data_IF_078918255665
#
_entry.id   IF_078918255665
#
_cell.length_a   1.000
_cell.length_b   1.000
_cell.length_c   1.000
_cell.angle_alpha   90.00
_cell.angle_beta   90.00
_cell.angle_gamma   90.00
#
_symmetry.space_group_name_H-M   'P 1'
#
loop_
_entity.id
_entity.type
_entity.pdbx_description
1 polymer ?
#
# COMPACT_ATOMS: atom_id res chain seq x y z
N UNK A 1 -20.59 -0.02 1.26
CA UNK A 1 -19.98 -0.07 0.10
C UNK A 1 -18.85 0.82 -0.12
N UNK A 2 -17.40 0.22 -0.01
CA UNK A 2 -16.21 1.94 -0.41
C UNK A 2 -16.34 1.52 -1.99
N UNK A 3 -16.54 2.38 -2.92
CA UNK A 3 -16.66 2.22 -3.95
C UNK A 3 -14.85 3.40 -4.53
N UNK A 4 -13.71 2.29 -4.68
CA UNK A 4 -12.43 3.34 -4.76
C UNK A 4 -12.31 4.38 -6.23
N UNK A 5 -13.03 5.47 -5.76
CA UNK A 5 -13.57 6.40 -7.14
C UNK A 5 -11.95 7.15 -7.16
N UNK A 6 -11.01 6.54 -7.96
CA UNK A 6 -10.16 7.63 -8.64
C UNK A 6 -8.49 7.21 -8.36
N UNK A 7 -8.22 6.31 -7.24
CA UNK A 7 -6.84 5.76 -7.13
C UNK A 7 -6.74 4.46 -6.64
N UNK A 8 -5.48 4.00 -6.81
CA UNK A 8 -5.10 2.80 -6.12
C UNK A 8 -5.12 2.81 -4.39
N UNK A 9 -5.83 2.10 -3.64
CA UNK A 9 -6.12 2.30 -2.17
C UNK A 9 -5.23 1.26 -1.26
N UNK A 10 -4.96 1.61 -0.28
CA UNK A 10 -4.52 0.46 0.71
C UNK A 10 -5.46 0.65 1.75
N UNK A 11 -6.07 -0.76 2.22
CA UNK A 11 -6.88 -0.54 3.61
C UNK A 11 -6.41 -2.09 4.18
N UNK A 12 -6.34 -1.24 5.93
CA UNK A 12 -6.21 -1.62 6.91
C UNK A 12 -7.35 -2.41 7.49
N UNK A 13 -7.31 -3.58 7.71
CA UNK A 13 -8.86 -4.25 8.52
C UNK A 13 -8.54 -4.35 9.96
N UNK A 14 -9.01 -3.69 10.81
CA UNK A 14 -8.70 -3.63 12.22
C UNK A 14 -9.19 -4.47 12.98
N UNK A 15 -10.77 -5.15 12.46
CA UNK A 15 -11.50 -5.29 12.73
C UNK A 15 -13.11 -6.15 11.38
N UNK A 16 -13.23 -7.05 12.34
CA UNK A 16 -14.41 -7.76 11.16
C UNK A 16 -14.34 -8.59 10.14
N UNK A 17 -15.31 -8.97 9.31
CA UNK A 17 -14.55 -9.16 8.47
C UNK A 17 -15.45 -9.05 7.01
N UNK A 18 -14.52 -8.65 5.59
CA UNK A 18 -15.15 -8.30 4.20
C UNK A 18 -15.01 -8.97 3.19
N UNK A 19 -15.35 -8.89 2.04
CA UNK A 19 -14.61 -8.90 0.90
C UNK A 19 -14.57 -7.87 -0.74
N UNK A 20 -13.04 -8.09 -0.57
CA UNK A 20 -12.78 -7.58 -1.63
C UNK A 20 -13.13 -8.18 -2.76
N UNK A 21 -14.03 -7.17 -3.57
CA UNK A 21 -14.09 -8.12 -5.00
C UNK A 21 -13.59 -7.20 -5.82
N UNK A 22 -13.16 -7.62 -6.87
CA UNK A 22 -12.81 -6.83 -8.05
C UNK A 22 -13.08 -7.84 -9.44
N UNK A 23 -13.33 -7.50 -10.80
CA UNK A 23 -13.30 -8.40 -12.17
C UNK A 23 -13.29 -9.34 -12.27
N UNK A 24 -11.92 -10.30 -11.77
CA UNK A 24 -11.19 -11.19 -11.73
C UNK A 24 -11.53 -11.81 -10.71
N UNK A 25 -11.62 -11.37 -8.78
CA UNK A 25 -11.37 -12.15 -7.98
C UNK A 25 -12.44 -12.00 -6.98
N UNK A 26 -12.48 -12.89 -6.33
CA UNK A 26 -13.37 -12.61 -4.59
C UNK A 26 -12.07 -12.91 -3.52
N UNK A 27 -11.60 -11.72 -2.36
CA UNK A 27 -11.05 -12.21 -1.90
C UNK A 27 -11.40 -12.19 -0.60
N UNK A 28 -11.55 -13.07 0.87
CA UNK A 28 -11.83 -12.94 2.18
C UNK A 28 -10.79 -11.71 2.61
N UNK A 29 -11.32 -10.93 3.40
CA UNK A 29 -10.93 -10.27 4.32
C UNK A 29 -11.48 -10.13 5.85
N UNK A 30 -10.31 -10.28 6.62
CA UNK A 30 -10.66 -9.86 7.80
C UNK A 30 -9.62 -9.15 9.00
N UNK A 31 -9.81 -9.41 9.86
CA UNK A 31 -9.27 -8.29 11.00
C UNK A 31 -7.65 -8.85 11.26
N UNK A 32 -6.79 -8.09 10.90
CA UNK A 32 -4.93 -8.05 10.75
C UNK A 32 -4.71 -8.41 8.93
N UNK A 33 -5.64 -7.98 8.09
CA UNK A 33 -5.23 -7.97 6.70
C UNK A 33 -5.02 -6.34 6.18
N UNK A 34 -3.89 -6.66 5.44
CA UNK A 34 -3.77 -5.34 4.53
C UNK A 34 -4.15 -6.16 3.48
N UNK A 35 -5.26 -5.10 3.16
CA UNK A 35 -5.94 -5.15 1.58
C UNK A 35 -5.18 -4.00 0.25
N UNK A 36 -4.92 -4.43 -0.49
CA UNK A 36 -4.63 -3.80 -1.25
C UNK A 36 -5.49 -3.99 -2.58
N UNK A 37 -6.09 -2.44 -3.07
CA UNK A 37 -7.10 -2.44 -3.81
C UNK A 37 -7.01 -1.49 -5.21
N UNK A 38 -7.40 -2.14 -6.20
CA UNK A 38 -7.35 -1.37 -7.65
C UNK A 38 -8.72 -0.56 -7.60
N UNK A 39 -8.24 0.39 -8.48
CA UNK A 39 -9.17 1.31 -9.26
C UNK A 39 -10.27 -0.05 -9.77
N UNK A 40 -11.98 0.20 -9.17
CA UNK A 40 -13.19 -0.39 -9.49
C UNK A 40 -12.96 -1.84 -8.86
N UNK A 41 -12.35 -2.11 -8.00
CA UNK A 41 -12.70 -3.20 -6.34
C UNK A 41 -13.56 -2.10 -5.53
N UNK A 42 -14.58 -3.15 -4.81
CA UNK A 42 -15.49 -2.67 -4.27
C UNK A 42 -15.16 -3.58 -2.72
N UNK A 43 -15.19 -3.09 -1.62
CA UNK A 43 -15.10 -3.51 -0.26
C UNK A 43 -15.82 -4.08 0.23
N UNK A 44 -16.83 -5.20 0.85
CA UNK A 44 -18.05 -5.31 0.75
C UNK A 44 -18.50 -6.08 2.28
N UNK A 45 -19.25 -6.11 3.30
CA UNK A 45 -19.06 -6.54 4.57
C UNK A 45 -19.09 -5.59 5.96
N UNK A 46 -19.12 -6.10 6.98
CA UNK A 46 -18.74 -5.64 8.35
C UNK A 46 -17.23 -5.37 8.72
N UNK A 47 -16.20 -4.49 7.92
CA UNK A 47 -15.18 -4.57 8.69
C UNK A 47 -15.19 -2.97 9.07
N UNK A 48 -14.15 -2.62 9.97
CA UNK A 48 -13.82 -1.36 10.24
C UNK A 48 -12.27 -1.16 9.21
N UNK A 49 -11.72 -1.02 8.23
CA UNK A 49 -11.12 -0.40 7.41
C UNK A 49 -10.71 1.14 7.55
N UNK A 50 -9.30 1.15 7.81
CA UNK A 50 -8.82 2.55 7.73
C UNK A 50 -7.78 2.64 6.67
N UNK A 51 -8.26 3.62 5.87
CA UNK A 51 -7.73 4.06 4.26
C UNK A 51 -6.26 4.36 4.36
N UNK A 52 -5.43 3.60 4.02
CA UNK A 52 -3.74 4.56 3.73
C UNK A 52 -3.45 5.05 2.50
N UNK A 53 -3.29 6.10 2.38
CA UNK A 53 -2.60 6.73 1.27
C UNK A 53 -0.98 5.56 0.67
N UNK A 54 -0.82 5.46 -1.01
CA UNK A 54 0.19 5.32 -1.10
C UNK A 54 -0.03 5.42 -2.38
N UNK A 55 1.11 5.82 -3.05
CA UNK A 55 1.79 6.55 -4.34
C UNK A 55 2.44 5.26 -5.37
N UNK A 56 2.57 3.85 -4.45
CA UNK A 56 2.67 2.95 -5.18
C UNK A 56 1.76 2.52 -6.20
N UNK A 57 1.92 1.84 -7.37
CA UNK A 57 1.74 1.38 -8.66
C UNK A 57 0.87 0.11 -7.86
N UNK A 58 -0.58 -0.08 -7.61
CA UNK A 58 -0.90 -1.55 -7.32
C UNK A 58 -1.82 -2.16 -8.95
N UNK A 59 -0.77 -3.23 -9.12
CA UNK A 59 -1.27 -4.00 -10.48
C UNK A 59 -2.15 -4.67 -10.37
N UNK A 60 -2.70 -5.10 -9.10
CA UNK A 60 -3.55 -6.39 -8.45
C UNK A 60 -4.33 -6.21 -7.24
N UNK A 61 -5.46 -6.24 -7.49
CA UNK A 61 -5.94 -6.60 -5.78
C UNK A 61 -6.00 -7.68 -5.31
N UNK A 62 -4.96 -7.29 -4.07
CA UNK A 62 -4.55 -8.19 -3.18
C UNK A 62 -4.68 -8.26 -1.71
N UNK A 63 -3.99 -9.32 -0.66
CA UNK A 63 -4.52 -9.26 0.79
C UNK A 63 -3.01 -9.97 1.10
N UNK A 64 -2.45 -9.09 1.38
CA UNK A 64 -0.98 -9.60 2.46
C UNK A 64 -2.00 -9.75 4.22
N UNK A 65 -1.34 -11.27 4.64
CA UNK A 65 -1.99 -11.57 6.30
C UNK A 65 -0.71 -10.98 7.09
N UNK A 66 -1.03 -10.15 8.01
CA UNK A 66 0.22 -9.67 8.57
C UNK A 66 -0.26 -10.02 9.78
N UNK A 67 -1.72 -10.20 10.32
CA UNK A 67 -1.75 -10.46 11.70
C UNK A 67 -2.18 -9.35 12.15
N UNK A 68 -2.94 -9.83 14.14
CA UNK A 68 -3.15 -8.51 14.70
C UNK A 68 -2.17 -8.11 15.36
N UNK A 69 -1.18 -8.40 15.78
CA UNK A 69 -0.16 -8.07 16.27
C UNK A 69 0.45 -6.65 15.72
N UNK A 70 0.04 -6.43 14.16
CA UNK A 70 0.71 -4.92 13.83
C UNK A 70 -0.50 -4.00 13.79
N UNK A 71 -1.59 -4.56 14.34
CA UNK A 71 -2.70 -3.47 14.85
C UNK A 71 -2.43 -1.70 14.96
N UNK A 72 -1.23 -2.11 15.89
CA UNK A 72 -0.68 -0.82 16.11
C UNK A 72 0.21 0.00 15.76
N UNK A 73 1.05 -0.61 14.67
CA UNK A 73 2.05 0.00 13.81
C UNK A 73 0.78 0.52 12.41
N UNK A 74 -0.10 -0.58 12.44
CA UNK A 74 -0.93 0.18 10.68
C UNK A 74 -1.90 1.68 11.76
N UNK A 75 -2.25 1.63 12.79
CA UNK A 75 -2.85 2.92 13.50
C UNK A 75 -2.29 4.03 13.63
N UNK A 76 -0.91 3.49 14.31
CA UNK A 76 0.05 4.98 14.05
C UNK A 76 0.51 5.39 12.52
N UNK A 77 0.57 4.23 11.58
CA UNK A 77 1.10 4.66 9.95
C UNK A 77 -0.36 5.57 9.55
N UNK A 78 -1.54 4.90 9.95
CA UNK A 78 -2.74 5.50 9.42
C UNK A 78 -2.54 7.59 10.25
N UNK A 79 -2.51 7.71 11.52
CA UNK A 79 -2.26 8.34 12.06
C UNK A 79 -1.48 9.61 11.86
N UNK A 80 -0.22 9.08 11.26
CA UNK A 80 0.89 9.98 10.88
C UNK A 80 0.45 10.10 9.13
N UNK A 81 -0.05 9.73 8.73
CA UNK A 81 -0.39 10.19 7.75
C UNK A 81 -1.57 11.58 7.36
N UNK A 82 -2.07 11.33 8.48
CA UNK A 82 -3.24 12.55 8.30
C UNK A 82 -2.59 13.73 8.66
N UNK A 83 -1.71 13.62 9.67
CA UNK A 83 -0.68 14.59 10.66
C UNK A 83 0.43 15.36 9.26
N UNK A 84 1.47 14.91 8.91
CA UNK A 84 2.65 15.51 8.18
C UNK A 84 2.91 14.38 6.75
N UNK A 85 2.48 12.83 6.73
CA UNK A 85 3.31 12.89 5.73
C UNK A 85 2.20 11.73 4.55
N UNK A 86 2.16 12.35 3.41
CA UNK A 86 1.81 11.42 2.54
C UNK A 86 1.99 9.72 2.26
N UNK A 87 2.84 10.03 2.32
CA UNK A 87 3.92 8.56 2.33
C UNK A 87 3.67 7.38 3.06
N UNK A 88 3.99 6.39 3.02
CA UNK A 88 4.07 5.21 3.73
C UNK A 88 5.67 5.10 4.53
N UNK A 89 5.79 4.43 5.90
CA UNK A 89 6.84 4.53 6.25
C UNK A 89 7.17 3.30 5.41
N UNK A 90 8.95 3.62 5.34
CA UNK A 90 9.72 2.41 4.44
C UNK A 90 9.15 0.65 4.99
N UNK A 91 9.65 0.44 6.25
CA UNK A 91 8.84 -0.62 6.76
C UNK A 91 7.11 -0.82 5.86
N UNK A 92 6.17 -0.48 5.89
CA UNK A 92 4.98 -0.75 5.20
C UNK A 92 5.39 -0.47 4.00
N UNK A 93 6.10 0.38 3.47
CA UNK A 93 6.17 0.48 1.85
C UNK A 93 6.80 -0.54 1.68
N UNK A 94 8.21 -1.44 2.41
CA UNK A 94 8.56 -2.57 1.67
C UNK A 94 7.38 -3.84 1.55
N UNK A 95 6.64 -4.29 2.20
CA UNK A 95 5.45 -4.63 2.83
C UNK A 95 4.51 -4.77 1.26
N UNK A 96 4.20 -3.80 0.71
CA UNK A 96 3.33 -3.13 -0.28
C UNK A 96 3.72 -3.37 -1.86
N UNK A 97 5.78 -3.13 -1.63
CA UNK A 97 6.25 -2.96 -2.88
C UNK A 97 6.23 -4.12 -3.94
N UNK A 98 5.91 -4.18 -4.79
CA UNK A 98 5.33 -5.62 -5.45
C UNK A 98 7.03 -6.31 -5.30
N UNK A 99 7.77 -7.35 -5.05
CA UNK A 99 8.99 -7.98 -5.24
C UNK A 99 9.28 -7.71 -6.53
N UNK A 100 8.88 -8.11 -7.57
CA UNK A 100 8.92 -8.12 -9.09
C UNK A 100 8.39 -6.55 -9.54
N UNK A 101 8.57 -5.77 -10.54
CA UNK A 101 7.97 -4.91 -10.99
C UNK A 101 8.09 -5.20 -12.39
N UNK A 102 6.33 -5.00 -12.99
CA UNK A 102 6.51 -4.81 -14.48
C UNK A 102 7.38 -4.39 -15.55
N UNK A 103 8.17 -5.09 -16.04
CA UNK A 103 9.08 -4.65 -17.09
C UNK A 103 8.39 -3.18 -17.33
N UNK A 104 9.33 -2.23 -17.43
CA UNK A 104 9.47 -0.59 -18.36
C UNK A 104 8.39 -0.85 -19.79
N UNK A 105 7.77 0.86 -19.87
CA UNK A 105 7.46 0.09 -20.89
C UNK A 105 8.10 0.45 -22.28
N UNK A 106 7.88 0.51 -23.31
CA UNK A 106 8.87 1.40 -24.70
C UNK A 106 8.07 2.71 -24.45
N UNK A 107 9.36 3.47 -24.91
CA UNK A 107 9.10 4.55 -24.84
C UNK A 107 8.38 5.26 -26.57
N UNK A 108 8.34 4.70 -27.60
CA UNK A 108 8.13 4.67 -28.61
C UNK A 108 6.43 4.74 -28.66
N UNK A 109 5.69 5.28 -29.16
CA UNK A 109 4.07 5.02 -29.10
C UNK A 109 3.80 3.76 -29.75
N UNK A 110 4.31 3.40 -30.82
CA UNK A 110 3.71 1.92 -31.52
C UNK A 110 3.77 1.08 -30.48
N UNK A 111 5.30 0.67 -30.04
CA UNK A 111 5.80 0.01 -29.34
C UNK A 111 5.20 0.07 -27.88
N UNK A 112 5.01 0.98 -27.60
CA UNK A 112 3.58 1.41 -25.94
C UNK A 112 2.41 0.81 -26.23
N UNK A 113 1.20 0.85 -27.40
CA UNK A 113 0.44 0.54 -27.61
C UNK A 113 0.37 -1.46 -27.83
N UNK A 114 1.84 -1.89 -27.95
CA UNK A 114 1.50 -2.78 -28.04
C UNK A 114 1.66 -3.68 -26.89
N UNK A 115 2.49 -2.83 -26.23
CA UNK A 115 2.95 -2.83 -24.74
C UNK A 115 2.02 -3.12 -23.49
N UNK A 116 1.19 -2.53 -23.81
CA UNK A 116 -0.19 -2.10 -23.28
C UNK A 116 -1.27 -2.82 -23.11
N UNK A 117 -0.87 -3.54 -24.59
CA UNK A 117 -2.28 -4.99 -24.83
C UNK A 117 -1.65 -5.83 -24.56
N UNK A 118 -0.03 -6.96 -24.72
CA UNK A 118 0.22 -7.30 -23.77
C UNK A 118 0.34 -7.71 -22.02
N UNK A 119 0.23 -6.30 -21.64
CA UNK A 119 0.16 -6.26 -19.99
C UNK A 119 -1.62 -6.71 -20.21
N UNK A 120 -2.41 -6.17 -20.39
CA UNK A 120 -3.75 -6.85 -20.92
C UNK A 120 -4.14 -8.13 -20.94
N UNK A 121 -3.34 -8.79 -21.60
CA UNK A 121 -3.36 -9.56 -22.63
C UNK A 121 -2.57 -10.74 -22.37
N UNK A 122 -1.55 -11.21 -21.19
CA UNK A 122 -0.18 -12.23 -21.01
C UNK A 122 -0.47 -13.10 -22.09
N UNK A 123 -1.45 -13.94 -21.97
CA UNK A 123 -1.54 -14.75 -22.32
C UNK A 123 -1.45 -15.02 -24.45
N UNK A 124 -1.63 -13.85 -25.08
CA UNK A 124 -1.25 -13.39 -26.33
C UNK A 124 -0.44 -14.05 -27.40
N UNK A 125 -0.65 -14.92 -27.82
CA UNK A 125 0.26 -15.39 -28.38
C UNK A 125 0.60 -14.71 -29.90
N UNK A 126 0.45 -13.49 -30.20
CA UNK A 126 0.43 -12.88 -31.25
C UNK A 126 2.21 -12.44 -31.49
N UNK A 127 2.37 -12.46 -32.59
CA UNK A 127 4.20 -12.64 -33.19
C UNK A 127 4.46 -11.11 -33.13
N UNK A 128 5.77 -11.13 -33.08
CA UNK A 128 6.48 -9.71 -33.25
C UNK A 128 5.88 -9.00 -34.30
N UNK A 129 5.35 -10.04 -35.69
CA UNK A 129 5.61 -9.33 -37.07
C UNK A 129 4.50 -9.11 -36.85
N UNK A 130 3.43 -9.37 -36.55
CA UNK A 130 1.67 -9.16 -36.49
C UNK A 130 1.74 -8.16 -35.72
N UNK A 131 2.30 -8.04 -34.64
CA UNK A 131 2.41 -6.17 -34.07
C UNK A 131 3.01 -5.26 -34.95
N UNK A 132 3.80 -5.87 -35.86
CA UNK A 132 4.59 -4.69 -36.46
C UNK A 132 3.44 -4.05 -37.40
N UNK A 133 3.31 -5.31 -38.33
CA UNK A 133 2.13 -5.19 -39.93
C UNK A 133 1.03 -4.34 -39.19
N UNK A 134 0.51 -4.31 -37.74
CA UNK A 134 -0.74 -3.84 -37.10
C UNK A 134 -0.03 -2.16 -36.87
N UNK A 135 0.73 -2.51 -36.11
CA UNK A 135 1.67 -0.91 -36.33
C UNK A 135 1.83 -0.10 -37.74
N UNK A 136 2.17 -0.56 -38.21
CA UNK A 136 2.62 -0.13 -39.96
C UNK A 136 3.66 0.02 -39.47
N UNK A 137 4.93 -1.29 -39.04
CA UNK A 137 6.37 -0.57 -39.06
C UNK A 137 6.77 -2.63 -39.52
N UNK A 138 7.99 -2.23 -39.62
CA UNK A 138 8.84 -3.46 -39.88
C UNK A 138 9.03 -4.12 -38.35
N UNK A 139 9.22 -5.43 -38.44
CA UNK A 139 9.50 -6.24 -37.35
C UNK A 139 11.22 -5.75 -36.63
N UNK A 140 11.78 -5.81 -37.60
CA UNK A 140 13.13 -4.81 -36.99
C UNK A 140 12.79 -3.52 -36.21
N UNK A 141 11.97 -2.48 -36.78
CA UNK A 141 11.87 -1.38 -36.11
C UNK A 141 11.13 -1.70 -34.83
N UNK A 142 10.18 -2.21 -35.25
CA UNK A 142 9.10 -2.52 -33.40
C UNK A 142 10.50 -3.53 -32.07
N UNK A 143 11.42 -4.16 -32.96
CA UNK A 143 12.14 -4.59 -32.13
C UNK A 143 13.19 -3.92 -31.05
N UNK A 144 13.77 -2.72 -32.25
CA UNK A 144 14.77 -1.47 -31.70
C UNK A 144 13.90 -0.52 -30.64
N UNK A 145 12.92 -0.50 -30.69
CA UNK A 145 11.56 0.28 -30.19
C UNK A 145 11.50 -0.62 -28.77
N UNK A 146 11.52 -1.98 -28.86
CA UNK A 146 11.76 -2.58 -27.58
C UNK A 146 12.42 -2.76 -26.88
N UNK A 147 13.67 -2.49 -27.32
CA UNK A 147 15.42 -3.22 -26.84
C UNK A 147 16.00 -1.01 -26.59
N UNK A 148 15.34 0.05 -27.49
CA UNK A 148 15.94 1.33 -26.50
C UNK A 148 15.26 1.65 -25.80
N UNK A 149 14.19 1.10 -25.63
CA UNK A 149 13.00 2.06 -24.59
C UNK A 149 12.92 1.35 -23.40
N UNK A 150 13.16 -0.06 -23.31
CA UNK A 150 13.39 -0.61 -22.21
C UNK A 150 14.47 -1.77 -21.60
N UNK A 151 15.34 -1.46 -22.65
CA UNK A 151 16.88 -2.29 -22.51
C UNK A 151 16.41 -4.03 -22.76
N UNK A 152 15.16 -4.50 -22.97
CA UNK A 152 14.98 -6.16 -23.40
C UNK A 152 14.36 -6.28 -24.93
N UNK A 153 14.64 -6.81 -25.47
CA UNK A 153 14.32 -7.59 -26.56
C UNK A 153 12.84 -7.58 -26.41
N UNK A 154 11.79 -8.02 -27.47
CA UNK A 154 10.50 -8.05 -27.32
C UNK A 154 10.23 -9.42 -26.44
N UNK A 155 10.77 -10.65 -26.83
CA UNK A 155 10.84 -12.35 -26.56
C UNK A 155 10.38 -12.36 -24.71
N UNK A 156 11.66 -11.57 -24.67
CA UNK A 156 12.10 -11.28 -23.11
C UNK A 156 11.37 -10.28 -22.29
N UNK A 157 11.07 -9.11 -22.83
CA UNK A 157 10.29 -8.22 -22.13
C UNK A 157 8.60 -8.73 -22.32
N UNK A 158 8.16 -9.80 -23.17
CA UNK A 158 6.76 -10.21 -22.99
C UNK A 158 7.58 -11.12 -22.00
N UNK A 159 8.33 -12.10 -21.98
CA UNK A 159 8.55 -13.34 -20.73
C UNK A 159 8.56 -12.45 -19.33
N UNK A 160 9.06 -11.35 -19.11
CA UNK A 160 8.93 -11.03 -17.82
C UNK A 160 7.48 -10.27 -17.62
N UNK A 161 7.05 -9.77 -18.48
CA UNK A 161 5.24 -9.20 -18.36
C UNK A 161 4.15 -10.41 -17.42
N UNK A 162 4.91 -11.43 -18.42
CA UNK A 162 4.00 -13.01 -18.13
C UNK A 162 4.47 -13.33 -16.49
N UNK A 163 5.54 -12.98 -16.52
CA UNK A 163 5.91 -13.60 -14.81
C UNK A 163 5.52 -12.97 -14.22
N UNK A 164 5.07 -11.38 -14.14
CA UNK A 164 4.78 -10.37 -13.48
C UNK A 164 3.25 -10.83 -13.51
N UNK A 165 2.28 -10.93 -14.56
CA UNK A 165 1.06 -11.63 -14.49
C UNK A 165 1.03 -12.70 -13.06
N UNK A 166 1.90 -14.12 -13.67
CA UNK A 166 2.26 -15.22 -12.83
C UNK A 166 2.36 -15.28 -11.71
N UNK A 167 3.12 -14.04 -10.80
CA UNK A 167 3.34 -13.85 -9.46
C UNK A 167 2.02 -13.24 -8.71
N UNK A 168 0.97 -12.54 -9.75
CA UNK A 168 -0.64 -12.41 -9.21
C UNK A 168 -0.94 -13.08 -9.22
N UNK A 169 -1.44 -14.25 -9.73
CA UNK A 169 -2.24 -16.04 -9.69
C UNK A 169 -1.53 -16.29 -8.65
N UNK A 170 -0.24 -16.52 -8.18
CA UNK A 170 0.28 -17.63 -7.46
C UNK A 170 0.12 -17.16 -5.71
N UNK A 171 -0.74 -16.11 -5.55
CA UNK A 171 -0.80 -15.70 -4.41
C UNK A 171 -2.94 -15.72 -4.49
N UNK A 172 -2.91 -16.74 -5.58
CA UNK A 172 -4.58 -16.79 -5.19
C UNK A 172 -4.44 -18.86 -5.35
N UNK A 173 -3.25 -19.61 -4.81
CA UNK A 173 -3.04 -21.50 -4.60
C UNK A 173 -3.41 -21.72 -5.94
N UNK A 174 -3.45 -21.17 -6.86
CA UNK A 174 -3.65 -21.97 -8.47
C UNK A 174 -2.61 -22.54 -8.66
N UNK A 175 -2.99 -24.07 -9.22
CA UNK A 175 -1.54 -25.25 -9.54
C UNK A 175 -0.79 -24.28 -10.63
N UNK A 176 0.70 -24.46 -10.28
CA UNK A 176 1.55 -23.72 -11.52
C UNK A 176 1.26 -24.10 -12.58
N UNK A 177 0.99 -25.23 -13.15
CA UNK A 177 0.66 -25.91 -14.66
C UNK A 177 -0.55 -24.85 -14.88
N UNK A 178 -1.43 -24.58 -13.91
CA UNK A 178 -2.85 -24.06 -14.64
C UNK A 178 -2.51 -22.22 -15.21
N UNK A 179 -1.67 -21.43 -14.07
CA UNK A 179 -0.89 -20.52 -13.85
C UNK A 179 -0.24 -20.04 -15.37
N UNK A 180 0.92 -21.14 -15.64
CA UNK A 180 1.51 -21.09 -17.11
C UNK A 180 0.71 -21.12 -18.19
N UNK A 181 -0.06 -21.98 -18.37
CA UNK A 181 -1.07 -21.93 -19.11
C UNK A 181 -2.22 -20.52 -19.20
N UNK A 182 -2.81 -19.95 -17.85
CA UNK A 182 -3.41 -18.16 -18.06
C UNK A 182 -2.25 -17.58 -18.79
N UNK A 183 -1.14 -17.51 -18.79
CA UNK A 183 -0.23 -16.63 -18.38
C UNK A 183 0.18 -16.70 -20.24
N UNK A 184 0.02 -17.72 -20.69
CA UNK A 184 0.90 -17.87 -22.40
C UNK A 184 1.94 -18.59 -22.61
N UNK A 185 2.56 -19.83 -21.60
CA UNK A 185 3.31 -20.10 -21.40
C UNK A 185 2.70 -21.26 -21.63
N UNK A 186 3.86 -22.32 -22.81
CA UNK A 186 3.19 -23.42 -23.37
C UNK A 186 3.84 -24.59 -22.55
N UNK A 187 4.18 -24.66 -21.53
CA UNK A 187 4.78 -25.60 -20.68
C UNK A 187 5.14 -24.92 -19.12
N UNK A 188 4.48 -25.52 -18.15
CA UNK A 188 5.24 -25.46 -16.90
C UNK A 188 6.91 -25.17 -16.21
N UNK A 189 7.65 -26.00 -17.73
CA UNK A 189 9.26 -25.49 -17.22
C UNK A 189 9.50 -24.58 -17.65
N UNK A 190 8.80 -23.91 -18.94
CA UNK A 190 9.18 -22.77 -19.59
C UNK A 190 8.63 -21.32 -18.49
N UNK A 191 7.28 -21.10 -17.71
CA UNK A 191 7.69 -20.36 -16.31
C UNK A 191 8.28 -21.11 -15.31
N UNK A 192 8.35 -22.07 -15.25
CA UNK A 192 9.84 -21.75 -14.25
C UNK A 192 11.27 -21.39 -14.46
N UNK A 193 11.16 -21.45 -16.00
CA UNK A 193 12.97 -20.70 -16.38
C UNK A 193 12.95 -19.36 -16.33
N UNK A 194 11.60 -18.80 -16.79
CA UNK A 194 11.57 -17.75 -17.02
C UNK A 194 11.03 -17.03 -16.06
N UNK A 195 10.40 -17.69 -14.84
CA UNK A 195 10.28 -17.09 -13.53
C UNK A 195 11.78 -17.27 -12.76
N UNK A 196 12.23 -17.85 -12.84
CA UNK A 196 13.54 -17.94 -12.25
C UNK A 196 14.77 -17.02 -12.19
N UNK A 197 14.44 -17.20 -13.71
CA UNK A 197 15.40 -15.67 -14.63
C UNK A 197 15.15 -14.15 -14.32
N UNK A 198 13.59 -14.30 -13.65
CA UNK A 198 13.55 -12.53 -13.35
C UNK A 198 13.16 -12.55 -12.49
N UNK A 199 12.96 -13.31 -11.44
CA UNK A 199 12.78 -13.37 -10.01
C UNK A 199 13.99 -13.83 -9.09
N UNK A 200 15.15 -14.46 -9.35
CA UNK A 200 15.67 -15.03 -8.77
C UNK A 200 15.32 -16.97 -8.28
N UNK A 201 14.53 -17.15 -8.43
CA UNK A 201 13.75 -18.20 -7.57
C UNK A 201 12.75 -19.30 -8.00
N UNK A 202 12.06 -20.35 -7.83
CA UNK A 202 10.86 -21.20 -8.66
C UNK A 202 9.70 -20.23 -8.34
N UNK A 203 8.23 -20.39 -8.95
CA UNK A 203 7.16 -19.93 -8.24
C UNK A 203 7.29 -20.60 -7.17
N UNK A 204 7.27 -22.01 -7.02
CA UNK A 204 7.04 -22.59 -5.70
C UNK A 204 7.62 -21.94 -4.25
N UNK A 205 9.14 -21.59 -4.55
CA UNK A 205 10.20 -21.00 -3.80
C UNK A 205 9.97 -19.57 -3.09
N UNK A 206 9.01 -19.15 -4.24
CA UNK A 206 8.48 -17.11 -4.30
C UNK A 206 7.34 -17.37 -3.45
N UNK A 207 6.32 -18.22 -3.59
CA UNK A 207 5.06 -18.44 -2.40
C UNK A 207 5.94 -18.94 -1.04
N UNK A 208 6.57 -20.06 -0.99
CA UNK A 208 7.14 -20.40 0.11
C UNK A 208 8.03 -19.06 0.81
N UNK A 209 8.91 -18.31 0.36
CA UNK A 209 9.66 -17.26 1.08
C UNK A 209 8.35 -16.16 1.37
N UNK A 210 7.26 -16.21 0.44
CA UNK A 210 6.05 -15.23 1.15
C UNK A 210 5.61 -15.23 2.27
N UNK A 211 5.17 -16.68 2.33
CA UNK A 211 4.81 -17.58 3.95
C UNK A 211 5.79 -17.44 5.16
N UNK A 212 7.09 -17.51 4.60
CA UNK A 212 7.96 -17.45 5.48
C UNK A 212 8.77 -16.55 5.96
N UNK A 213 8.26 -15.34 5.80
CA UNK A 213 8.64 -13.72 6.85
C UNK A 213 7.63 -13.90 7.54
N UNK A 214 8.02 -14.43 8.43
CA UNK A 214 7.80 -14.13 9.94
C UNK A 214 8.17 -11.83 10.13
N UNK A 215 7.20 -11.52 9.50
CA UNK A 215 7.07 -9.94 9.58
C UNK A 215 6.46 -9.51 10.65
N UNK A 216 7.81 -8.91 11.45
CA UNK A 216 7.53 -8.22 12.84
C UNK A 216 7.02 -6.79 12.63
N UNK A 217 5.95 -6.88 13.18
CA UNK A 217 5.66 -5.01 13.27
C UNK A 217 6.91 -3.97 13.99
N UNK A 218 6.90 -3.43 12.70
CA UNK A 218 7.62 -2.13 13.48
C UNK A 218 7.27 -1.54 14.72
N UNK A 219 8.04 -0.66 15.95
CA UNK A 219 7.51 -0.52 16.82
C UNK A 219 7.47 1.18 16.61
N UNK A 220 5.92 0.78 17.97
CA UNK A 220 5.63 2.50 17.28
C UNK A 220 6.71 3.47 18.09
N UNK A 221 7.08 4.42 17.28
CA UNK A 221 8.40 5.70 17.72
C UNK A 221 7.57 6.41 18.85
N UNK A 222 8.52 7.06 19.83
CA UNK A 222 8.22 8.31 20.02
C UNK A 222 7.48 9.39 19.70
N UNK A 223 6.79 10.43 19.61
CA UNK A 223 6.74 11.35 18.33
C UNK A 223 6.38 12.86 19.26
N UNK A 224 6.51 13.75 18.68
CA UNK A 224 6.42 14.88 19.63
C UNK A 224 5.37 15.63 18.48
N UNK A 225 4.29 16.44 18.83
CA UNK A 225 3.09 17.27 17.89
C UNK A 225 3.44 18.19 18.16
N UNK A 226 3.61 19.99 17.48
CA UNK A 226 3.83 20.76 18.11
C UNK A 226 2.54 21.83 17.29
N UNK A 227 2.13 23.00 17.79
CA UNK A 227 0.91 23.62 17.76
C UNK A 227 1.36 24.99 17.03
N UNK A 228 2.46 24.98 15.76
CA UNK A 228 2.46 25.61 14.84
C UNK A 228 1.52 25.30 13.47
N UNK A 229 0.36 24.47 14.00
CA UNK A 229 -0.72 24.87 12.88
C UNK A 229 -1.66 26.41 12.93
N UNK A 230 -2.21 27.03 11.59
CA UNK A 230 -3.05 27.96 11.81
C UNK A 230 -4.30 27.38 12.03
N UNK A 231 -4.79 25.93 12.31
CA UNK A 231 -5.66 25.73 13.01
C UNK A 231 -5.69 24.95 14.28
N UNK A 232 -7.35 24.63 15.03
CA UNK A 232 -6.94 23.91 15.99
C UNK A 232 -6.79 22.10 16.16
N UNK A 233 -5.67 22.04 16.63
CA UNK A 233 -5.61 20.55 16.34
C UNK A 233 -6.04 19.37 17.45
N UNK A 234 -7.04 18.50 17.38
CA UNK A 234 -7.73 17.70 18.33
C UNK A 234 -7.30 16.15 18.62
N UNK A 235 -6.18 15.88 19.29
CA UNK A 235 -5.43 14.82 19.03
C UNK A 235 -6.39 13.85 20.34
N UNK A 236 -6.96 12.58 19.90
CA UNK A 236 -7.35 11.85 20.82
C UNK A 236 -6.43 10.43 21.37
N UNK A 237 -6.19 10.15 22.33
CA UNK A 237 -5.06 9.32 22.44
C UNK A 237 -5.99 7.99 22.49
N UNK A 238 -5.42 7.39 21.68
CA UNK A 238 -5.73 5.87 21.30
C UNK A 238 -5.30 5.11 22.37
N UNK A 239 -4.38 4.79 22.17
CA UNK A 239 -3.26 3.84 23.39
C UNK A 239 -2.07 4.41 24.37
N UNK A 240 -2.11 3.94 25.12
CA UNK A 240 -0.86 4.40 25.82
C UNK A 240 -1.12 6.06 26.42
N UNK A 241 -0.03 6.51 26.11
CA UNK A 241 -0.05 8.21 27.58
C UNK A 241 0.68 8.65 26.36
N UNK A 242 0.86 10.56 26.88
CA UNK A 242 1.14 11.47 26.33
C UNK A 242 1.26 12.44 27.10
N UNK A 243 2.49 13.42 26.96
CA UNK A 243 2.65 14.54 27.70
C UNK A 243 2.43 16.36 27.12
N UNK A 244 0.94 16.89 27.50
CA UNK A 244 0.83 17.96 26.86
C UNK A 244 1.80 19.16 27.89
N UNK A 245 2.49 19.98 27.27
CA UNK A 245 3.35 21.29 27.42
C UNK A 245 2.28 22.24 26.73
N UNK A 246 2.40 23.39 27.89
CA UNK A 246 1.90 24.93 27.26
C UNK A 246 2.71 25.89 27.78
N UNK A 247 2.77 27.12 27.50
CA UNK A 247 3.41 27.37 28.52
C UNK A 247 3.24 27.86 30.16
N UNK A 248 3.78 27.38 30.91
CA UNK A 248 3.28 27.89 31.93
C UNK A 248 2.50 26.64 33.11
N UNK A 249 2.66 25.16 31.76
CA UNK A 249 1.32 24.03 32.10
C UNK A 249 2.20 23.17 31.43
N UNK A 250 1.76 21.88 32.12
CA UNK A 250 2.18 20.48 31.72
C UNK A 250 1.14 19.61 32.46
N UNK A 251 0.82 18.54 31.47
CA UNK A 251 -0.31 17.70 31.73
C UNK A 251 -0.20 16.06 31.39
N UNK A 252 -0.02 15.04 32.20
CA UNK A 252 0.06 13.84 31.66
C UNK A 252 -1.38 13.60 30.78
N UNK A 253 -1.37 12.58 29.69
CA UNK A 253 -2.64 12.41 28.92
C UNK A 253 -2.32 10.80 28.70
N UNK A 254 -3.59 10.12 28.31
CA UNK A 254 -3.88 8.95 28.64
C UNK A 254 -4.92 8.68 27.62
N UNK A 255 -5.13 7.55 27.28
CA UNK A 255 -5.49 6.54 26.41
C UNK A 255 -7.24 7.11 27.02
N UNK A 256 -7.88 7.61 25.96
CA UNK A 256 -9.20 8.43 26.00
C UNK A 256 -9.09 9.47 26.35
N UNK A 257 -7.93 10.22 26.72
CA UNK A 257 -8.19 11.95 26.69
C UNK A 257 -8.28 12.52 25.31
N UNK A 258 -8.91 13.76 25.06
CA UNK A 258 -8.70 14.33 23.99
C UNK A 258 -7.30 15.52 24.53
N UNK A 259 -6.80 15.54 23.78
CA UNK A 259 -5.83 17.13 23.80
C UNK A 259 -5.93 18.16 22.39
N UNK A 260 -6.50 19.10 22.77
CA UNK A 260 -6.47 20.47 21.83
C UNK A 260 -5.21 21.31 21.70
N UNK A 261 -4.63 21.31 20.59
CA UNK A 261 -3.82 22.19 20.86
C UNK A 261 -3.87 23.06 19.80
N UNK A 262 -3.48 24.19 20.40
CA UNK A 262 -4.82 25.30 19.95
C UNK A 262 -3.73 26.02 18.64
N UNK A 263 -3.87 26.62 17.86
CA UNK A 263 -3.11 27.46 16.72
C UNK A 263 -2.55 28.14 17.22
N UNK A 264 -1.54 28.44 16.71
CA UNK A 264 -0.16 29.59 16.65
C UNK A 264 0.28 29.64 18.21
N UNK A 265 0.18 28.73 19.28
CA UNK A 265 0.73 28.08 20.66
C UNK A 265 1.97 27.80 20.36
N UNK A 266 2.66 27.37 21.63
CA UNK A 266 3.52 26.59 21.86
C UNK A 266 4.04 25.60 22.86
N UNK A 267 2.48 24.71 22.36
CA UNK A 267 2.11 23.76 22.69
C UNK A 267 2.30 22.43 22.58
N UNK A 268 3.38 21.57 22.91
CA UNK A 268 3.57 20.48 22.00
C UNK A 268 2.70 19.54 23.07
N UNK A 269 2.33 17.96 22.51
CA UNK A 269 2.26 16.90 22.42
C UNK A 269 3.31 15.82 22.49
N UNK A 270 3.69 15.30 23.52
CA UNK A 270 5.00 14.46 23.68
C UNK A 270 4.36 13.25 23.62
N UNK A 271 4.23 12.34 22.58
CA UNK A 271 3.68 10.74 22.36
C UNK A 271 4.75 9.78 23.12
N UNK A 272 4.79 9.09 24.06
CA UNK A 272 5.38 7.84 24.20
C UNK A 272 6.15 6.74 23.49
N UNK A 273 6.68 6.34 23.58
CA UNK A 273 6.77 4.81 22.37
C UNK A 273 6.22 4.20 23.04
N UNK A 274 5.49 3.32 21.34
CA UNK A 274 4.05 2.36 21.75
C UNK A 274 3.00 3.25 22.12
N UNK A 275 3.10 4.36 22.48
CA UNK A 275 1.51 5.19 22.53
C UNK A 275 1.31 5.70 21.00
N UNK A 276 0.18 6.12 21.00
CA UNK A 276 -0.90 6.49 19.47
C UNK A 276 -2.03 7.72 20.15
N UNK A 277 -1.62 8.76 18.97
CA UNK A 277 -2.18 9.54 19.45
C UNK A 277 -3.12 10.12 18.10
N UNK A 278 -4.49 9.92 17.99
CA UNK A 278 -5.32 10.08 16.92
C UNK A 278 -5.79 11.30 16.16
N UNK A 279 -5.44 12.03 15.21
CA UNK A 279 -6.08 13.83 15.09
C UNK A 279 -7.52 13.16 14.73
N UNK A 280 -8.25 13.92 15.10
CA UNK A 280 -9.62 14.09 15.45
C UNK A 280 -10.57 15.10 14.74
N UNK A 281 -11.14 15.24 14.19
CA UNK A 281 -12.23 17.08 13.91
C UNK A 281 -12.75 17.09 15.32
N UNK A 282 -12.84 18.47 15.27
CA UNK A 282 -13.24 19.28 16.16
C UNK A 282 -14.66 19.08 16.78
N UNK A 283 -15.51 19.06 15.65
CA UNK A 283 -16.80 18.78 16.35
C UNK A 283 -16.91 17.34 16.94
N UNK A 284 -16.24 16.44 17.15
CA UNK A 284 -16.09 15.00 18.41
C UNK A 284 -15.00 15.05 18.80
N UNK A 285 -14.57 16.13 19.63
CA UNK A 285 -13.75 16.20 20.63
C UNK A 285 -14.55 15.96 22.22
N UNK A 286 -15.78 16.10 22.22
CA UNK A 286 -16.34 15.70 23.47
C UNK A 286 -17.14 14.75 23.34
N UNK A 287 -16.99 13.80 22.06
CA UNK A 287 -17.41 12.13 21.46
C UNK A 287 -17.06 10.82 22.07
N UNK A 288 -17.48 9.79 21.82
CA UNK A 288 -16.93 8.97 22.63
C UNK A 288 -16.82 8.21 20.99
N UNK A 289 -15.01 8.56 21.32
CA UNK A 289 -14.40 8.35 20.55
C UNK A 289 -13.53 6.51 19.93
N UNK A 290 -14.18 6.16 18.35
CA UNK A 290 -13.96 4.78 18.04
C UNK A 290 -13.08 5.04 17.12
N UNK A 291 -12.41 3.61 16.75
CA UNK A 291 -11.70 3.61 15.10
C UNK A 291 -12.58 3.16 13.96
N UNK A 292 -13.67 2.62 14.61
CA UNK A 292 -15.11 2.46 13.20
C UNK A 292 -15.24 4.08 12.81
N UNK A 293 -15.54 5.03 13.97
CA UNK A 293 -16.04 6.04 13.43
C UNK A 293 -14.62 6.95 12.87
N UNK A 294 -13.63 6.92 13.40
CA UNK A 294 -12.23 7.44 12.52
C UNK A 294 -12.39 6.88 10.92
N UNK A 295 -12.48 5.61 11.00
CA UNK A 295 -12.45 4.91 9.83
C UNK A 295 -13.45 5.59 8.76
N UNK A 296 -14.66 5.56 9.21
CA UNK A 296 -16.01 6.20 8.84
C UNK A 296 -15.85 7.38 8.22
N UNK A 297 -15.26 8.68 9.09
CA UNK A 297 -14.81 9.78 8.82
C UNK A 297 -13.96 10.07 7.58
N UNK A 298 -12.90 8.90 7.87
CA UNK A 298 -11.23 8.75 6.71
C UNK A 298 -12.04 8.61 5.60
N UNK A 299 -12.92 7.88 5.02
CA UNK A 299 -13.58 6.84 4.29
C UNK A 299 -14.49 8.05 3.54
N UNK A 300 -15.27 9.04 3.87
CA UNK A 300 -15.55 9.92 3.43
C UNK A 300 -15.12 11.79 3.29
N UNK A 301 -13.70 11.80 3.67
CA UNK A 301 -13.17 12.67 3.20
C UNK A 301 -12.15 12.50 2.07
N UNK A 302 -12.68 11.22 1.23
CA UNK A 302 -11.82 10.96 -0.09
C UNK A 302 -12.15 12.31 -0.93
N UNK A 303 -13.27 13.22 -0.79
CA UNK A 303 -13.51 14.03 -1.47
C UNK A 303 -13.03 15.32 -1.29
N UNK A 304 -12.73 15.58 0.37
CA UNK A 304 -12.80 16.83 0.99
C UNK A 304 -11.68 16.57 2.06
N UNK A 305 -10.45 16.93 1.99
CA UNK A 305 -9.28 16.81 3.48
C UNK A 305 -10.13 16.76 5.00
N UNK A 306 -10.53 15.37 5.42
CA UNK A 306 -10.55 15.64 7.31
C UNK A 306 -9.79 16.60 7.57
N UNK A 307 -9.20 17.28 7.78
CA UNK A 307 -8.16 18.19 8.18
C UNK A 307 -7.60 19.08 6.87
N UNK A 308 -8.37 20.37 7.20
CA UNK A 308 -7.83 21.83 6.69
C UNK A 308 -7.29 22.23 7.36
N UNK A 309 -6.25 21.39 7.76
CA UNK A 309 -4.61 21.96 8.78
C UNK A 309 -3.52 21.84 8.32
N UNK A 310 -3.01 23.39 8.53
CA UNK A 310 -1.56 23.48 8.08
C UNK A 310 -0.96 22.47 9.15
N UNK A 311 -0.42 21.94 8.44
CA UNK A 311 0.28 20.63 8.94
C UNK A 311 1.29 21.18 10.13
N UNK A 312 1.27 20.36 11.43
CA UNK A 312 2.40 20.70 12.67
C UNK A 312 3.36 19.77 11.65
N UNK A 313 4.46 20.62 12.79
CA UNK A 313 5.69 19.44 12.35
C UNK A 313 5.25 18.56 12.95
N UNK A 314 6.30 17.34 13.10
CA UNK A 314 6.31 16.17 13.51
C UNK A 314 7.31 15.66 13.33
N UNK A 315 8.12 15.25 14.98
CA UNK A 315 9.75 15.03 14.45
C UNK A 315 9.95 13.28 15.31
N UNK A 316 10.21 12.26 14.53
CA UNK A 316 10.63 10.91 14.80
C UNK A 316 11.80 11.48 15.44
N UNK A 317 12.46 11.02 17.28
CA UNK A 317 13.81 11.16 17.49
C UNK A 317 14.19 9.80 17.02
N UNK A 318 15.28 10.09 16.06
CA UNK A 318 15.72 8.64 15.87
C UNK A 318 17.32 7.96 16.86
N UNK A 319 16.68 6.87 17.32
CA UNK A 319 17.29 6.17 18.29
C UNK A 319 19.06 6.02 17.55
N UNK A 320 20.21 6.93 18.01
CA UNK A 320 21.14 6.11 17.99
C UNK A 320 21.13 4.77 18.66
N UNK A 321 21.37 3.60 17.68
CA UNK A 321 22.05 2.71 18.67
C UNK A 321 23.33 2.84 18.95
N UNK A 322 23.86 3.46 19.79
CA UNK A 322 24.86 3.18 20.31
C UNK A 322 25.25 1.86 20.75
N UNK A 323 25.70 0.69 20.82
CA UNK A 323 26.15 -0.23 21.17
C UNK A 323 27.26 -0.25 21.63
N UNK A 324 26.61 -0.34 23.25
CA UNK A 324 28.41 -0.05 24.58
C UNK A 324 29.03 -1.39 23.71
N UNK A 325 30.29 -1.13 23.63
CA UNK A 325 31.31 -1.59 23.46
C UNK A 325 31.51 -2.47 24.88
#
# INVERSE_FOLDING_TARGET
MIASERSNTLHWCVEGHATLISPDSLVPVRAGDLVLATQGCVIEGEATLLPLKTQHEIFQARRIRLGKSWNDAMVYEFSRQQLVHHELSQSIANLVRPKFSAPRLPQDPKAKTVAEYLRKHPASQKSLEKFAQEQHISARTLQRHFLQGTGLVFSEWRAACRVQAAIGLLEHRIPVQEIARRVGFQATSSLNRAFQRHTGCTPVAYVAQAATHNLTPPPVPKSTIFARSQTDVVMWMYEGSATVTTPGYCRFVTKGDTVTIPAGTDTRLDVAAGSIALPIPLAHADGCMSLELIATLAQRAVAEPLFQIALPEVREEQFSEEVPQ
#
